data_IF_970331535849
#
_entry.id   IF_970331535849
#
_cell.length_a   1.000
_cell.length_b   1.000
_cell.length_c   1.000
_cell.angle_alpha   90.00
_cell.angle_beta   90.00
_cell.angle_gamma   90.00
#
_symmetry.space_group_name_H-M   'P 1'
#
loop_
_entity.id
_entity.type
_entity.pdbx_description
1 polymer ?
#
# COMPACT_ATOMS: atom_id res chain seq x y z
N UNK A 1 16.37 -25.16 24.23
CA UNK A 1 15.74 -24.89 23.34
C UNK A 1 16.17 -23.49 23.03
N UNK A 2 16.46 -23.03 21.73
CA UNK A 2 16.79 -21.68 20.96
C UNK A 2 15.40 -21.19 20.96
N UNK A 3 15.37 -19.94 21.80
CA UNK A 3 14.08 -19.13 21.80
C UNK A 3 14.01 -18.73 20.36
N UNK A 4 12.60 -19.12 19.60
CA UNK A 4 12.01 -18.43 18.60
C UNK A 4 12.74 -16.65 18.75
N UNK A 5 12.80 -15.80 17.75
CA UNK A 5 12.85 -14.76 17.54
C UNK A 5 12.40 -14.08 16.30
N UNK A 6 11.10 -13.38 16.42
CA UNK A 6 10.30 -12.95 15.66
C UNK A 6 11.51 -11.87 15.16
N UNK A 7 11.93 -11.76 13.16
CA UNK A 7 12.59 -10.90 12.71
C UNK A 7 11.85 -10.01 11.97
N UNK A 8 10.46 -10.30 11.48
CA UNK A 8 9.79 -9.66 10.62
C UNK A 8 8.02 -10.11 10.80
N UNK A 9 7.50 -9.39 9.94
CA UNK A 9 5.56 -9.58 9.84
C UNK A 9 5.27 -8.65 8.75
N UNK A 10 4.01 -8.94 8.76
CA UNK A 10 3.30 -8.38 7.70
C UNK A 10 1.27 -8.52 8.35
N UNK A 11 0.72 -7.33 7.92
CA UNK A 11 -0.28 -6.95 8.07
C UNK A 11 -1.03 -6.90 6.72
N UNK A 12 -1.72 -7.86 6.86
CA UNK A 12 -2.76 -7.78 4.97
C UNK A 12 -4.37 -7.52 5.56
N UNK A 13 -5.06 -6.87 4.55
CA UNK A 13 -6.26 -7.02 4.58
C UNK A 13 -6.60 -7.64 3.34
N UNK A 14 -7.94 -8.65 3.74
CA UNK A 14 -7.91 -9.41 2.55
C UNK A 14 -9.88 -9.25 1.84
N UNK A 15 -9.55 -8.98 0.73
CA UNK A 15 -10.72 -8.82 0.03
C UNK A 15 -10.95 -10.27 -0.69
N UNK A 16 -12.03 -11.27 -0.34
CA UNK A 16 -12.18 -12.31 -0.80
C UNK A 16 -12.78 -12.59 -2.52
N UNK A 17 -11.74 -13.67 -2.88
CA UNK A 17 -11.75 -13.89 -4.17
C UNK A 17 -10.58 -13.10 -5.31
N UNK A 18 -11.01 -11.99 -4.95
CA UNK A 18 -10.35 -10.68 -5.20
C UNK A 18 -8.62 -10.16 -4.77
N UNK A 19 -8.20 -9.63 -3.83
CA UNK A 19 -7.27 -9.24 -3.52
C UNK A 19 -6.77 -8.77 -2.07
N UNK A 20 -5.36 -9.31 -1.68
CA UNK A 20 -4.84 -9.32 -0.84
C UNK A 20 -3.88 -8.02 -0.76
N UNK A 21 -4.22 -7.11 0.15
CA UNK A 21 -3.80 -5.86 0.18
C UNK A 21 -2.57 -5.68 1.42
N UNK A 22 -1.21 -5.14 1.32
CA UNK A 22 -0.56 -5.24 1.98
C UNK A 22 -0.06 -4.17 2.79
N UNK A 23 -1.10 -3.83 4.23
CA UNK A 23 -0.54 -2.52 4.90
C UNK A 23 0.35 -2.47 5.46
N UNK A 24 0.84 -3.24 6.46
CA UNK A 24 2.34 -2.76 6.84
C UNK A 24 2.61 -4.18 6.71
N UNK A 25 4.22 -3.71 6.63
CA UNK A 25 5.60 -4.78 6.63
C UNK A 25 6.65 -4.10 7.44
N UNK A 26 6.99 -5.62 8.35
CA UNK A 26 8.63 -4.90 8.55
C UNK A 26 9.52 -6.34 8.43
N UNK A 27 10.52 -6.30 7.83
CA UNK A 27 11.77 -7.30 8.26
C UNK A 27 12.05 -7.76 6.33
N UNK A 28 12.22 -8.65 6.61
CA UNK A 28 12.90 -8.53 4.79
C UNK A 28 12.04 -9.18 3.82
N UNK A 29 12.26 -9.34 2.55
CA UNK A 29 11.66 -10.02 1.76
C UNK A 29 10.84 -11.39 1.50
N UNK A 30 10.98 -12.42 3.28
CA UNK A 30 10.05 -13.19 3.06
C UNK A 30 8.90 -13.16 4.17
N UNK A 31 9.14 -11.85 4.76
CA UNK A 31 7.65 -11.55 5.18
C UNK A 31 6.97 -11.30 3.92
N UNK A 32 6.87 -10.27 2.81
CA UNK A 32 5.97 -10.59 1.55
C UNK A 32 5.95 -11.54 0.73
N UNK A 33 7.08 -12.67 0.43
CA UNK A 33 6.50 -13.76 0.32
C UNK A 33 5.52 -14.35 0.72
N UNK A 34 5.48 -14.03 2.43
CA UNK A 34 4.29 -15.17 2.84
C UNK A 34 2.60 -14.43 2.69
N UNK A 35 3.08 -13.10 2.54
CA UNK A 35 2.10 -12.27 1.62
C UNK A 35 1.22 -12.74 0.87
N UNK A 36 2.20 -13.42 -0.61
CA UNK A 36 2.10 -13.63 -1.93
C UNK A 36 1.63 -15.46 -1.88
N UNK A 37 2.27 -15.97 -0.69
CA UNK A 37 2.18 -17.34 -0.56
C UNK A 37 0.48 -17.82 -0.41
N UNK A 38 0.07 -16.98 0.44
CA UNK A 38 -1.37 -16.87 1.65
C UNK A 38 -2.18 -16.99 0.42
N UNK A 39 -2.08 -16.02 -0.66
CA UNK A 39 -2.85 -15.52 -1.82
C UNK A 39 -2.91 -16.74 -2.90
N UNK A 40 -2.17 -17.32 -3.09
CA UNK A 40 -1.93 -17.95 -3.83
C UNK A 40 -2.52 -19.39 -3.45
N UNK A 41 -2.57 -19.82 -1.69
CA UNK A 41 -2.74 -21.00 -1.29
C UNK A 41 -4.81 -21.03 -0.90
N UNK A 42 -5.17 -19.68 -0.65
CA UNK A 42 -6.20 -19.41 -0.94
C UNK A 42 -6.86 -18.86 -2.00
N UNK A 43 -6.29 -19.09 -3.33
CA UNK A 43 -6.78 -19.25 -4.51
C UNK A 43 -7.38 -17.42 -4.81
N UNK A 44 -6.64 -16.49 -4.35
CA UNK A 44 -6.82 -15.35 -4.51
C UNK A 44 -5.63 -14.84 -5.48
N UNK A 45 -6.60 -14.05 -6.45
CA UNK A 45 -5.45 -13.84 -8.07
C UNK A 45 -5.11 -12.80 -7.87
N UNK A 46 -4.62 -11.91 -6.92
CA UNK A 46 -3.84 -10.78 -6.42
C UNK A 46 -3.74 -10.14 -5.49
N UNK A 47 -2.19 -9.58 -5.39
CA UNK A 47 -1.66 -9.27 -4.56
C UNK A 47 -1.07 -7.58 -4.66
N UNK A 48 -1.91 -7.14 -3.91
CA UNK A 48 -1.59 -5.77 -4.00
C UNK A 48 -0.37 -4.88 -3.02
N UNK A 49 0.18 -4.38 -2.90
CA UNK A 49 1.95 -3.80 -2.66
C UNK A 49 0.80 -2.42 -1.96
N UNK A 50 -0.20 -1.78 -2.75
CA UNK A 50 -0.56 -0.35 -2.50
C UNK A 50 0.35 0.40 -2.66
N UNK A 51 0.64 1.65 -1.85
CA UNK A 51 1.86 2.36 -2.38
C UNK A 51 3.16 2.83 -2.62
N UNK A 52 3.24 2.97 -3.17
CA UNK A 52 5.21 2.87 -3.94
C UNK A 52 5.09 4.74 -4.15
N UNK A 53 4.89 5.53 -2.68
CA UNK A 53 5.57 6.73 -2.88
C UNK A 53 5.22 7.85 -3.98
N UNK A 54 5.51 9.17 -3.83
CA UNK A 54 5.49 9.75 -4.39
C UNK A 54 5.94 9.62 -6.10
N UNK A 55 5.56 9.66 -7.52
CA UNK A 55 6.11 9.07 -8.39
C UNK A 55 7.36 9.67 -8.80
N UNK A 56 7.40 11.22 -8.57
CA UNK A 56 8.39 11.77 -8.63
C UNK A 56 10.00 12.31 -8.07
N UNK A 57 9.65 11.20 -6.63
CA UNK A 57 11.23 11.00 -6.11
C UNK A 57 11.17 9.55 -6.05
N UNK A 58 12.64 9.10 -6.28
CA UNK A 58 13.21 7.92 -6.46
C UNK A 58 12.81 7.30 -4.81
N UNK A 59 12.49 6.25 -4.93
CA UNK A 59 11.96 5.94 -3.96
C UNK A 59 12.11 4.36 -3.72
N UNK A 60 13.54 3.99 -2.23
CA UNK A 60 13.93 2.63 -2.39
C UNK A 60 12.44 1.00 -2.24
N UNK A 61 11.50 1.64 -1.73
CA UNK A 61 10.53 0.79 -1.11
C UNK A 61 9.58 -0.03 -2.74
N UNK A 62 9.78 1.50 -3.62
CA UNK A 62 9.32 1.19 -4.97
C UNK A 62 10.29 0.40 -6.05
N UNK A 63 11.28 0.43 -6.16
CA UNK A 63 12.27 -0.25 -6.57
C UNK A 63 12.38 -1.88 -5.98
N UNK A 64 12.47 -2.10 -5.02
CA UNK A 64 11.96 -3.62 -4.37
C UNK A 64 10.30 -3.83 -4.36
N UNK A 65 9.25 -3.17 -4.51
CA UNK A 65 8.47 -3.48 -5.01
C UNK A 65 7.76 -3.98 -6.53
N UNK A 66 8.81 -3.25 -7.26
CA UNK A 66 8.76 -3.62 -8.71
C UNK A 66 9.21 -5.29 -9.35
N UNK A 67 10.41 -5.27 -8.41
CA UNK A 67 11.38 -6.56 -8.91
C UNK A 67 10.08 -7.79 -8.71
N UNK A 68 8.84 -8.19 -8.37
CA UNK A 68 8.14 -8.78 -8.06
C UNK A 68 7.63 -8.93 -9.59
N UNK A 69 7.47 -8.16 -10.55
CA UNK A 69 6.99 -8.46 -12.01
C UNK A 69 5.26 -7.73 -11.44
N UNK A 70 5.02 -6.93 -10.74
CA UNK A 70 4.01 -6.55 -11.15
C UNK A 70 3.38 -5.59 -11.64
N UNK A 71 1.94 -4.84 -11.78
CA UNK A 71 1.75 -3.55 -12.61
C UNK A 71 1.87 -1.92 -11.67
N UNK A 72 2.22 -1.30 -11.73
CA UNK A 72 2.48 0.37 -11.52
C UNK A 72 1.79 0.75 -11.41
N UNK A 73 0.24 1.43 -10.78
CA UNK A 73 -0.85 2.06 -11.06
C UNK A 73 -1.05 3.47 -10.72
N UNK A 74 -1.27 4.60 -11.30
CA UNK A 74 -1.79 5.65 -10.29
C UNK A 74 -2.58 6.31 -11.72
N UNK A 75 -3.86 5.76 -10.34
CA UNK A 75 -5.15 6.48 -10.82
C UNK A 75 -5.88 7.93 -10.87
N UNK A 76 -4.61 8.27 -10.02
CA UNK A 76 -5.25 9.99 -9.68
C UNK A 76 -5.78 10.42 -8.08
N UNK A 77 -6.61 11.37 -8.01
CA UNK A 77 -7.58 11.68 -7.16
C UNK A 77 -8.56 12.26 -7.88
N UNK A 78 -9.70 11.80 -7.60
CA UNK A 78 -10.94 12.50 -8.20
C UNK A 78 -11.43 13.70 -6.91
N UNK A 79 -11.54 14.87 -7.37
CA UNK A 79 -12.39 16.04 -6.40
C UNK A 79 -14.15 15.98 -6.53
N UNK A 80 -14.93 15.64 -5.95
CA UNK A 80 -16.09 16.02 -6.36
C UNK A 80 -16.55 17.74 -5.48
N UNK A 81 -16.75 18.54 -5.75
CA UNK A 81 -17.18 19.36 -4.65
C UNK A 81 -18.58 19.88 -4.58
N UNK A 82 -18.75 19.61 -3.74
CA UNK A 82 -20.59 19.67 -3.30
C UNK A 82 -21.06 21.19 -3.42
N UNK A 83 -20.01 22.08 -2.50
CA UNK A 83 -20.33 23.34 -2.34
C UNK A 83 -19.07 24.20 -2.50
N UNK A 84 -19.17 25.09 -3.30
CA UNK A 84 -17.56 25.79 -3.87
C UNK A 84 -17.17 26.77 -3.14
N UNK A 85 -18.22 27.28 -2.37
CA UNK A 85 -17.78 28.57 -0.94
C UNK A 85 -17.10 27.99 0.07
N UNK A 86 -17.81 26.68 0.31
CA UNK A 86 -17.45 25.95 1.91
C UNK A 86 -15.84 25.62 1.52
N UNK A 87 -16.03 24.67 0.20
CA UNK A 87 -14.97 24.47 0.05
C UNK A 87 -13.73 25.10 -0.27
N UNK A 88 -13.94 26.71 -0.80
CA UNK A 88 -12.98 27.59 -0.90
C UNK A 88 -12.10 28.21 0.35
N UNK A 89 -13.31 28.34 1.43
CA UNK A 89 -12.84 28.51 2.42
C UNK A 89 -12.24 28.25 3.49
N UNK A 90 -12.43 26.87 3.26
CA UNK A 90 -11.78 25.48 4.09
C UNK A 90 -10.38 25.63 3.71
N UNK A 91 -10.16 25.17 2.46
CA UNK A 91 -9.23 25.67 1.84
C UNK A 91 -7.93 26.54 2.00
N UNK A 92 -8.68 27.73 2.11
CA UNK A 92 -7.76 28.88 2.42
C UNK A 92 -7.09 29.14 3.89
N UNK A 93 -8.34 28.90 5.09
CA UNK A 93 -8.25 28.84 6.45
C UNK A 93 -7.39 27.20 6.73
N UNK A 94 -7.17 26.00 6.25
CA UNK A 94 -6.23 25.29 5.99
C UNK A 94 -4.70 25.57 5.69
N UNK A 95 -4.88 26.34 4.13
CA UNK A 95 -3.30 27.20 4.12
C UNK A 95 -2.80 28.26 4.62
N UNK A 96 -3.47 29.31 5.28
CA UNK A 96 -3.02 30.12 6.17
C UNK A 96 -2.81 29.63 7.47
N UNK A 97 -3.30 28.22 7.96
CA UNK A 97 -2.76 27.95 9.33
C UNK A 97 -1.80 27.01 9.47
N UNK A 98 -1.51 26.51 7.89
CA UNK A 98 -0.42 25.35 7.94
C UNK A 98 0.62 26.14 7.00
#
# INVERSE_FOLDING_TARGET
KKGETVVGGMACAIEPAKKVYEWYVCGDVMATYAGIDYAVQNGIPCFDFMGAGSPDKSYGVRDFKSKFGGKLLEYGRFLYICNHKLYRLGTWVVRYLY
#
